data_IF_780195574285
#
_entry.id   IF_780195574285
#
_cell.length_a   1.000
_cell.length_b   1.000
_cell.length_c   1.000
_cell.angle_alpha   90.00
_cell.angle_beta   90.00
_cell.angle_gamma   90.00
#
_symmetry.space_group_name_H-M   'P 1'
#
loop_
_entity.id
_entity.type
_entity.pdbx_description
1 polymer ?
#
# COMPACT_ATOMS: atom_id res chain seq x y z
N UNK A 1 -51.89 49.87 3.57
CA UNK A 1 -50.58 50.04 4.46
C UNK A 1 -49.79 50.09 3.89
N UNK A 2 -49.72 51.58 3.61
CA UNK A 2 -48.22 51.98 2.97
C UNK A 2 -47.84 52.43 4.30
N UNK A 3 -46.42 51.77 4.60
CA UNK A 3 -45.26 52.92 4.88
C UNK A 3 -43.66 51.82 5.23
N UNK A 4 -42.77 52.36 4.58
CA UNK A 4 -41.10 51.81 4.97
C UNK A 4 -40.95 51.04 4.09
N UNK A 5 -40.48 51.81 3.02
CA UNK A 5 -38.96 51.07 2.30
C UNK A 5 -39.07 51.59 1.37
N UNK A 6 -39.09 53.39 1.21
CA UNK A 6 -38.42 54.41 0.72
C UNK A 6 -37.07 54.70 1.23
N UNK A 7 -35.88 54.56 1.03
CA UNK A 7 -34.83 55.47 1.59
C UNK A 7 -33.59 54.84 0.66
N UNK A 8 -33.33 53.58 -0.31
CA UNK A 8 -32.62 53.15 -0.85
C UNK A 8 -32.74 52.60 -2.45
N UNK A 9 -33.09 53.41 -3.40
CA UNK A 9 -33.94 53.71 -4.48
C UNK A 9 -32.71 52.40 -5.64
N UNK A 10 -32.21 51.47 -5.28
CA UNK A 10 -31.73 50.60 -5.63
C UNK A 10 -32.44 49.23 -6.52
N UNK A 11 -32.75 49.83 -7.55
CA UNK A 11 -33.20 48.71 -9.01
C UNK A 11 -32.33 47.51 -8.80
N UNK A 12 -32.84 46.41 -8.61
CA UNK A 12 -31.89 45.10 -9.06
C UNK A 12 -30.98 45.10 -10.34
N UNK A 13 -29.86 44.96 -10.20
CA UNK A 13 -28.54 45.81 -11.24
C UNK A 13 -28.73 44.50 -12.41
N UNK A 14 -29.86 43.93 -13.00
CA UNK A 14 -29.48 43.32 -14.16
C UNK A 14 -30.07 43.74 -15.64
N UNK A 15 -30.95 45.08 -15.53
CA UNK A 15 -31.51 45.44 -16.33
C UNK A 15 -30.46 46.42 -17.27
N UNK A 16 -29.11 45.90 -17.48
CA UNK A 16 -28.54 46.76 -18.43
C UNK A 16 -27.50 46.02 -19.47
N UNK A 17 -28.27 45.27 -20.25
CA UNK A 17 -27.59 44.62 -21.09
C UNK A 17 -27.88 45.75 -22.63
N UNK A 18 -27.37 46.50 -23.07
CA UNK A 18 -27.81 46.82 -24.35
C UNK A 18 -26.13 48.41 -24.74
N UNK A 19 -26.06 47.56 -25.74
CA UNK A 19 -25.30 48.54 -26.87
C UNK A 19 -24.16 49.11 -26.19
N UNK A 20 -23.36 48.82 -26.82
CA UNK A 20 -21.61 49.57 -26.69
C UNK A 20 -20.47 48.52 -27.60
N UNK A 21 -20.21 48.86 -29.13
CA UNK A 21 -19.54 48.25 -29.72
C UNK A 21 -18.12 48.84 -29.36
N UNK A 22 -16.72 48.36 -29.14
CA UNK A 22 -15.80 48.44 -28.71
C UNK A 22 -14.80 46.99 -28.57
N UNK A 23 -14.19 47.03 -29.46
CA UNK A 23 -13.17 45.82 -29.87
C UNK A 23 -11.96 46.15 -29.02
N UNK A 24 -11.96 44.68 -27.96
CA UNK A 24 -10.57 44.74 -27.71
C UNK A 24 -10.57 42.58 -28.02
N UNK A 25 -9.66 42.59 -28.60
CA UNK A 25 -8.85 40.84 -28.82
C UNK A 25 -8.90 40.11 -27.68
N UNK A 26 -10.05 39.73 -27.17
CA UNK A 26 -9.50 38.60 -25.66
C UNK A 26 -8.69 37.72 -26.14
N UNK A 27 -7.85 37.02 -26.10
CA UNK A 27 -7.03 36.24 -25.93
C UNK A 27 -8.02 34.80 -25.27
N UNK A 28 -8.19 33.67 -26.17
CA UNK A 28 -9.04 32.54 -25.53
C UNK A 28 -8.53 31.94 -24.46
N UNK A 29 -9.70 32.09 -23.45
CA UNK A 29 -9.95 31.89 -22.05
C UNK A 29 -9.24 30.25 -22.06
N UNK A 30 -8.40 29.59 -21.83
CA UNK A 30 -8.02 28.30 -21.50
C UNK A 30 -9.59 27.69 -20.64
N UNK A 31 -9.54 26.42 -20.93
CA UNK A 31 -10.89 25.98 -20.08
C UNK A 31 -10.45 25.62 -18.57
N UNK A 32 -11.50 26.37 -18.16
CA UNK A 32 -11.63 26.05 -16.45
C UNK A 32 -11.09 24.93 -15.66
N UNK A 33 -10.89 24.83 -14.34
CA UNK A 33 -9.63 23.79 -13.61
C UNK A 33 -11.48 22.70 -13.42
N UNK A 34 -10.91 21.85 -13.77
CA UNK A 34 -11.79 21.07 -13.42
C UNK A 34 -12.43 20.78 -12.00
N UNK A 35 -13.68 20.59 -11.20
CA UNK A 35 -13.93 20.33 -9.43
C UNK A 35 -12.65 19.38 -9.16
N UNK A 36 -12.48 19.13 -7.90
CA UNK A 36 -11.83 18.17 -7.44
C UNK A 36 -12.52 16.72 -7.28
N UNK A 37 -11.72 15.75 -7.72
CA UNK A 37 -12.72 14.61 -7.89
C UNK A 37 -12.58 14.41 -6.32
N UNK A 38 -13.29 13.59 -6.04
CA UNK A 38 -13.84 13.22 -4.95
C UNK A 38 -12.86 11.74 -4.85
N UNK A 39 -12.21 10.61 -4.45
CA UNK A 39 -11.39 9.76 -4.77
C UNK A 39 -13.14 8.84 -4.18
N UNK A 40 -12.64 7.68 -4.95
CA UNK A 40 -14.18 6.47 -4.55
C UNK A 40 -13.85 5.23 -3.81
N UNK A 41 -14.42 5.21 -2.62
CA UNK A 41 -14.46 4.05 -1.87
C UNK A 41 -13.51 3.27 -2.45
N UNK A 42 -12.17 3.20 -1.10
CA UNK A 42 -11.10 1.96 -1.53
C UNK A 42 -11.55 0.83 -1.47
N UNK A 43 -11.85 -0.20 -2.45
CA UNK A 43 -11.50 -1.86 -2.44
C UNK A 43 -13.24 -1.99 -2.85
N UNK A 44 -14.13 -0.59 -3.16
CA UNK A 44 -15.28 -1.03 -3.31
C UNK A 44 -15.45 -1.78 -5.10
N UNK A 45 -16.04 -2.84 -4.77
CA UNK A 45 -16.27 -3.79 -6.11
C UNK A 45 -16.66 -3.17 -7.21
N UNK A 46 -17.77 -2.44 -7.15
CA UNK A 46 -18.87 -1.49 -7.68
C UNK A 46 -17.67 -0.61 -8.70
N UNK A 47 -16.73 0.17 -7.69
CA UNK A 47 -16.23 1.24 -8.33
C UNK A 47 -14.98 0.60 -9.12
N UNK A 48 -14.36 -0.09 -8.49
CA UNK A 48 -13.10 -0.81 -9.04
C UNK A 48 -13.32 -1.51 -10.92
N UNK A 49 -13.47 0.05 -11.78
CA UNK A 49 -12.89 -0.44 -13.25
C UNK A 49 -11.47 -1.27 -13.13
N UNK A 50 -11.22 -2.64 -13.55
CA UNK A 50 -10.67 -3.27 -14.14
C UNK A 50 -9.66 -2.29 -15.05
N UNK A 51 -8.64 -0.95 -14.67
CA UNK A 51 -7.48 -0.72 -15.40
C UNK A 51 -6.85 -1.26 -15.44
N UNK A 52 -5.77 -1.13 -16.29
CA UNK A 52 -4.79 -2.00 -16.99
C UNK A 52 -3.95 -1.57 -15.37
N UNK A 53 -3.08 -2.02 -14.65
CA UNK A 53 -2.47 -2.08 -13.92
C UNK A 53 -0.86 -1.06 -14.48
N UNK A 54 -0.55 -0.40 -13.86
CA UNK A 54 0.36 0.39 -14.91
C UNK A 54 2.06 -0.33 -14.57
N UNK A 55 2.33 -0.50 -15.74
CA UNK A 55 3.64 -1.54 -15.14
C UNK A 55 4.58 -1.17 -14.35
N UNK A 56 4.82 0.14 -14.61
CA UNK A 56 6.14 0.60 -13.31
C UNK A 56 5.65 0.64 -12.21
N UNK A 57 4.29 0.64 -11.92
CA UNK A 57 3.85 0.20 -10.25
C UNK A 57 4.00 -1.69 -10.24
N UNK A 58 3.77 -2.39 -11.20
CA UNK A 58 3.85 -3.42 -10.72
C UNK A 58 5.20 -3.75 -11.08
N UNK A 59 6.19 -3.14 -12.04
CA UNK A 59 7.85 -3.52 -11.68
C UNK A 59 8.21 -3.05 -10.26
N UNK A 60 7.78 -2.12 -9.59
CA UNK A 60 7.58 -1.28 -8.57
C UNK A 60 7.85 -2.41 -6.96
N UNK A 61 6.22 -2.87 -7.47
CA UNK A 61 6.48 -4.22 -6.24
C UNK A 61 6.91 -5.68 -6.91
N UNK A 62 7.21 -6.03 -7.86
CA UNK A 62 8.15 -6.78 -8.07
C UNK A 62 9.56 -6.61 -7.39
N UNK A 63 10.52 -5.50 -7.82
CA UNK A 63 11.48 -4.92 -7.68
C UNK A 63 11.29 -4.93 -5.75
N UNK A 64 10.19 -4.57 -5.23
CA UNK A 64 10.23 -4.50 -3.68
C UNK A 64 10.28 -5.63 -2.80
N UNK A 65 9.78 -7.12 -3.87
CA UNK A 65 9.70 -8.48 -3.37
C UNK A 65 11.16 -8.78 -3.54
N UNK A 66 11.61 -8.49 -4.34
CA UNK A 66 13.14 -9.29 -4.00
C UNK A 66 14.06 -9.40 -2.73
N UNK A 67 15.01 -10.06 -2.92
CA UNK A 67 15.98 -10.57 -1.31
C UNK A 67 17.10 -9.32 -1.58
N UNK A 68 17.32 -9.01 -0.33
CA UNK A 68 18.14 -6.85 -0.31
C UNK A 68 19.32 -7.39 -1.13
N UNK A 69 19.80 -8.57 -1.00
CA UNK A 69 21.21 -8.85 -2.15
C UNK A 69 21.09 -8.63 -3.58
N UNK A 70 19.50 -8.78 -3.85
CA UNK A 70 19.19 -8.98 -4.74
C UNK A 70 19.22 -6.89 -5.61
N UNK A 71 18.71 -6.56 -4.74
CA UNK A 71 18.44 -5.09 -4.65
C UNK A 71 19.57 -4.19 -4.68
N UNK A 72 20.41 -4.00 -3.81
CA UNK A 72 21.55 -3.60 -3.11
C UNK A 72 22.85 -4.10 -3.41
N UNK A 73 24.05 -3.66 -3.57
CA UNK A 73 25.50 -4.10 -3.40
C UNK A 73 26.01 -4.66 -2.57
N UNK A 74 25.59 -3.76 -1.10
CA UNK A 74 26.07 -3.52 0.04
C UNK A 74 24.98 -3.64 0.81
N UNK A 75 24.95 -3.84 2.02
CA UNK A 75 24.21 -3.60 3.00
C UNK A 75 23.78 -2.48 3.43
N UNK A 76 22.53 -2.08 3.35
CA UNK A 76 21.58 -0.64 3.60
C UNK A 76 21.89 -0.16 5.34
N UNK A 77 21.98 -1.39 6.27
CA UNK A 77 21.57 -1.20 7.60
C UNK A 77 22.21 -2.27 8.38
N UNK A 78 22.97 -2.10 9.81
CA UNK A 78 24.10 -3.10 10.38
C UNK A 78 22.97 -4.21 10.76
N UNK A 79 21.47 -4.52 10.77
CA UNK A 79 20.80 -5.29 11.12
C UNK A 79 21.24 -6.10 9.52
N UNK A 80 21.09 -5.47 8.38
CA UNK A 80 21.09 -6.62 6.99
C UNK A 80 22.30 -7.60 7.00
N UNK A 81 23.45 -6.23 7.67
CA UNK A 81 25.27 -7.17 7.76
C UNK A 81 25.07 -8.45 8.13
N UNK A 82 24.36 -8.97 9.17
CA UNK A 82 24.38 -10.39 9.85
C UNK A 82 23.64 -11.04 8.94
N UNK A 83 22.71 -11.10 8.13
CA UNK A 83 22.21 -11.97 7.48
C UNK A 83 22.85 -11.75 5.37
N UNK A 84 23.79 -10.75 5.35
CA UNK A 84 23.84 -10.12 3.61
C UNK A 84 24.72 -11.55 3.27
N UNK A 85 25.41 -12.26 3.93
CA UNK A 85 26.39 -13.76 3.35
C UNK A 85 25.56 -14.61 3.62
N UNK A 86 24.98 -15.19 3.13
CA UNK A 86 23.97 -16.51 3.35
C UNK A 86 24.62 -17.91 3.20
N UNK A 87 25.94 -17.81 2.43
CA UNK A 87 26.76 -18.82 2.10
C UNK A 87 27.48 -19.22 3.42
N UNK A 88 27.71 -20.32 3.86
CA UNK A 88 28.28 -20.45 4.73
C UNK A 88 30.01 -20.91 4.60
N UNK A 89 30.89 -19.90 5.47
CA UNK A 89 32.21 -19.90 5.35
C UNK A 89 32.79 -21.62 4.83
N UNK A 90 32.13 -22.31 5.35
CA UNK A 90 32.76 -23.87 5.55
C UNK A 90 31.63 -24.43 4.56
N UNK A 91 31.74 -25.21 3.30
CA UNK A 91 30.60 -26.00 2.92
C UNK A 91 30.65 -27.26 3.58
N UNK A 92 29.63 -27.30 4.40
CA UNK A 92 29.33 -28.33 4.98
C UNK A 92 28.49 -29.69 4.55
N UNK A 93 29.37 -30.74 4.10
CA UNK A 93 28.25 -31.99 3.38
C UNK A 93 27.45 -32.39 4.51
N UNK A 94 26.32 -32.27 4.06
CA UNK A 94 25.18 -32.78 5.01
C UNK A 94 25.10 -34.25 4.50
N UNK A 95 25.95 -34.88 3.63
CA UNK A 95 25.55 -36.02 3.14
C UNK A 95 26.75 -37.09 4.30
N UNK A 96 27.40 -36.45 4.15
CA UNK A 96 28.45 -37.03 5.13
C UNK A 96 28.22 -37.78 6.79
N UNK A 97 27.51 -39.12 6.94
CA UNK A 97 27.53 -39.09 8.12
C UNK A 97 28.57 -39.51 9.33
N UNK A 98 29.66 -39.42 8.86
CA UNK A 98 30.90 -38.97 9.61
C UNK A 98 30.97 -37.29 10.75
N UNK A 99 30.26 -36.72 9.87
CA UNK A 99 30.75 -35.95 10.48
C UNK A 99 28.90 -34.85 10.61
N UNK A 100 28.37 -35.50 9.88
CA UNK A 100 26.60 -34.77 10.21
C UNK A 100 26.53 -35.72 11.24
N UNK A 101 25.63 -35.19 12.50
CA UNK A 101 25.18 -35.97 13.26
C UNK A 101 23.85 -34.58 13.95
N UNK A 102 23.01 -34.72 12.80
CA UNK A 102 21.55 -33.58 13.75
C UNK A 102 20.69 -34.87 14.56
N UNK A 103 20.25 -34.62 15.64
CA UNK A 103 19.45 -34.67 16.81
C UNK A 103 17.81 -35.30 15.85
N UNK A 104 17.60 -36.16 15.86
CA UNK A 104 16.36 -37.36 15.59
C UNK A 104 15.45 -37.21 16.08
N UNK A 105 14.65 -37.67 16.55
CA UNK A 105 13.46 -37.78 16.83
C UNK A 105 13.44 -39.54 16.98
N UNK A 106 13.57 -40.47 17.97
CA UNK A 106 13.29 -41.65 17.90
C UNK A 106 11.87 -41.96 18.03
N UNK A 107 11.31 -42.94 17.73
CA UNK A 107 9.72 -43.48 18.29
C UNK A 107 9.86 -43.38 19.52
N UNK A 108 10.38 -43.45 20.68
CA UNK A 108 10.34 -43.45 22.37
C UNK A 108 10.44 -41.85 22.52
N UNK A 109 11.05 -41.35 21.67
CA UNK A 109 10.94 -39.78 22.13
C UNK A 109 9.60 -39.15 21.68
N UNK A 110 9.34 -40.13 21.06
CA UNK A 110 7.91 -39.48 19.91
C UNK A 110 6.73 -39.83 20.76
N UNK A 111 6.52 -40.75 21.24
CA UNK A 111 5.74 -41.69 22.07
C UNK A 111 5.59 -40.78 23.63
N UNK A 112 6.72 -40.90 24.13
CA UNK A 112 6.63 -39.89 25.24
C UNK A 112 6.20 -38.32 24.99
N UNK A 113 6.41 -37.94 24.19
CA UNK A 113 6.06 -36.70 23.80
C UNK A 113 4.18 -36.76 23.39
N UNK A 114 3.95 -37.58 22.71
CA UNK A 114 2.63 -37.47 22.44
C UNK A 114 1.84 -37.96 23.97
N UNK A 115 2.53 -38.83 24.77
CA UNK A 115 2.05 -39.65 26.04
C UNK A 115 2.08 -38.09 27.18
N UNK A 116 2.60 -37.27 26.55
CA UNK A 116 2.97 -35.91 27.93
C UNK A 116 1.87 -35.46 27.54
N UNK A 117 1.82 -34.69 25.99
CA UNK A 117 0.87 -34.21 25.60
C UNK A 117 -0.42 -34.39 25.94
N UNK A 118 -1.14 -35.40 25.69
CA UNK A 118 -2.64 -35.90 26.43
C UNK A 118 -2.41 -35.86 28.00
N UNK A 119 -1.33 -36.37 28.21
CA UNK A 119 -1.72 -36.20 30.23
C UNK A 119 -1.83 -34.54 30.68
N UNK A 120 -1.22 -33.10 29.63
CA UNK A 120 -1.81 -32.21 30.35
C UNK A 120 -2.73 -31.83 29.75
N UNK A 121 -3.47 -32.52 28.82
CA UNK A 121 -4.85 -31.81 27.92
C UNK A 121 -5.96 -32.52 29.13
N UNK A 122 -5.04 -33.21 29.98
CA UNK A 122 -6.39 -34.45 30.95
C UNK A 122 -6.40 -33.50 31.96
N UNK A 123 -5.58 -33.05 32.97
CA UNK A 123 -5.03 -31.96 33.53
C UNK A 123 -5.53 -30.82 33.49
N UNK A 124 -5.55 -29.93 32.36
CA UNK A 124 -5.76 -28.39 32.09
C UNK A 124 -7.74 -28.55 32.28
N UNK A 125 -8.25 -29.90 31.90
CA UNK A 125 -9.91 -30.03 31.95
C UNK A 125 -10.05 -30.49 32.91
N UNK A 126 -9.50 -30.70 34.20
CA UNK A 126 -9.99 -30.91 35.46
C UNK A 126 -9.68 -29.54 36.43
#
# INVERSE_FOLDING_TARGET
>A
MARLHERFGLAPRWERAGSGAGGAQCSAAGPAPAAPAVPGKPLSRHDAAEQPADAKFLNLIHHAALEPIKKYSEPQTESQEIGWTTTPLISVDRTDRRLYFPRQKSEITKYMEATWRLKEQSENMQ
#
